data_IF_141323647847
#
_entry.id   IF_141323647847
#
_cell.length_a   1.000
_cell.length_b   1.000
_cell.length_c   1.000
_cell.angle_alpha   90.00
_cell.angle_beta   90.00
_cell.angle_gamma   90.00
#
_symmetry.space_group_name_H-M   'P 1'
#
loop_
_entity.id
_entity.type
_entity.pdbx_description
1 polymer ?
#
# COMPACT_ATOMS: atom_id res chain seq x y z
N UNK A 1 -7.31 -22.23 22.80
CA UNK A 1 -6.66 -21.25 22.01
C UNK A 1 -5.56 -21.71 20.63
N UNK A 2 -6.09 -20.93 19.79
CA UNK A 2 -5.68 -21.38 18.21
C UNK A 2 -4.84 -20.44 17.49
N UNK A 3 -4.21 -20.65 17.42
CA UNK A 3 -2.95 -19.24 16.84
C UNK A 3 -3.08 -19.45 14.89
N UNK A 4 -3.75 -18.50 14.72
CA UNK A 4 -3.35 -18.26 13.00
C UNK A 4 -2.55 -17.40 12.89
N UNK A 5 -1.84 -17.50 11.60
CA UNK A 5 -0.34 -16.60 11.24
C UNK A 5 -0.70 -16.27 9.56
N UNK A 6 -1.18 -14.96 9.82
CA UNK A 6 -1.33 -14.16 7.92
C UNK A 6 -0.15 -13.29 7.50
N UNK A 7 -0.21 -12.90 6.40
CA UNK A 7 0.32 -11.52 5.80
C UNK A 7 -0.61 -10.09 5.95
N UNK A 8 -0.30 -8.84 6.32
CA UNK A 8 -1.53 -8.19 6.35
C UNK A 8 -0.80 -6.54 5.97
N UNK A 9 -0.87 -6.37 4.55
CA UNK A 9 -0.50 -5.23 4.21
C UNK A 9 -1.11 -4.11 4.95
N UNK A 10 0.49 -3.23 4.92
CA UNK A 10 0.48 -1.99 6.24
C UNK A 10 -0.28 -1.52 5.58
N UNK A 11 -1.08 -0.97 4.27
CA UNK A 11 -1.60 0.05 4.59
C UNK A 11 -2.90 -0.14 4.82
N UNK A 12 -3.63 -1.43 4.88
CA UNK A 12 -5.09 -2.19 5.59
C UNK A 12 -4.79 -2.42 6.30
N UNK A 13 -3.61 -2.24 7.62
CA UNK A 13 -3.50 -2.60 9.63
C UNK A 13 -4.15 -1.44 10.27
N UNK A 14 -4.12 -0.37 9.09
CA UNK A 14 -5.10 0.70 10.13
C UNK A 14 -6.53 0.67 10.23
N UNK A 15 -6.79 0.25 11.60
CA UNK A 15 -8.38 0.26 12.18
C UNK A 15 -8.85 -1.62 12.00
N UNK A 16 -7.49 -1.78 11.59
CA UNK A 16 -7.75 -3.84 11.58
C UNK A 16 -8.55 -4.40 13.04
N UNK A 17 -7.87 -3.88 14.02
CA UNK A 17 -7.87 -4.65 15.74
C UNK A 17 -9.44 -4.32 15.62
N UNK A 18 -9.77 -2.98 15.57
CA UNK A 18 -11.27 -3.24 15.90
C UNK A 18 -12.39 -3.75 14.67
N UNK A 19 -11.89 -4.25 13.70
CA UNK A 19 -12.67 -4.74 12.39
C UNK A 19 -12.56 -6.16 13.19
N UNK A 20 -11.46 -6.72 13.54
CA UNK A 20 -10.97 -7.95 13.82
C UNK A 20 -12.36 -8.11 14.97
N UNK A 21 -12.00 -7.87 15.99
CA UNK A 21 -12.41 -7.73 17.02
C UNK A 21 -13.95 -7.99 17.08
N UNK A 22 -14.83 -6.62 15.88
CA UNK A 22 -16.30 -6.94 15.73
C UNK A 22 -16.64 -8.26 15.47
N UNK A 23 -15.68 -8.86 13.96
CA UNK A 23 -15.81 -10.11 13.07
C UNK A 23 -16.01 -11.15 14.35
N UNK A 24 -15.17 -11.29 15.05
CA UNK A 24 -14.79 -12.08 15.97
C UNK A 24 -15.23 -12.50 17.66
N UNK A 25 -16.71 -11.58 17.53
CA UNK A 25 -17.54 -11.10 19.01
C UNK A 25 -16.52 -11.07 20.22
N UNK A 26 -15.48 -10.30 19.74
CA UNK A 26 -14.27 -9.97 20.96
C UNK A 26 -13.11 -11.00 21.12
N UNK A 27 -13.19 -12.36 20.37
CA UNK A 27 -12.44 -13.32 21.06
C UNK A 27 -11.14 -13.90 20.32
N UNK A 28 -10.84 -12.55 19.14
CA UNK A 28 -9.59 -12.55 18.59
C UNK A 28 -8.52 -11.65 19.18
N UNK A 29 -7.43 -11.61 19.25
CA UNK A 29 -6.24 -10.58 19.84
C UNK A 29 -5.15 -10.80 18.56
N UNK A 30 -5.08 -9.48 18.08
CA UNK A 30 -3.95 -9.41 16.80
C UNK A 30 -2.16 -9.12 17.40
N UNK A 31 -1.53 -10.00 16.93
CA UNK A 31 -0.10 -9.56 17.42
C UNK A 31 0.49 -9.24 16.12
N UNK A 32 0.93 -8.07 16.00
CA UNK A 32 1.59 -7.58 14.03
C UNK A 32 2.94 -7.37 14.68
N UNK A 33 3.58 -7.67 13.70
CA UNK A 33 5.00 -7.63 13.50
C UNK A 33 5.06 -7.10 12.05
N UNK A 34 6.45 -6.15 11.80
CA UNK A 34 6.94 -6.35 10.53
C UNK A 34 7.45 -7.53 9.89
N UNK A 35 7.39 -8.08 8.60
CA UNK A 35 8.23 -9.17 8.21
C UNK A 35 8.84 -8.65 6.84
N UNK A 36 8.24 -8.85 6.00
CA UNK A 36 9.07 -8.03 4.94
C UNK A 36 8.35 -7.00 3.68
N UNK A 37 9.00 -6.83 2.95
CA UNK A 37 8.56 -5.75 1.52
C UNK A 37 7.80 -6.86 0.40
N UNK A 38 6.79 -6.62 0.07
CA UNK A 38 5.95 -7.34 -0.33
C UNK A 38 5.70 -6.36 -2.11
N UNK A 39 6.14 -6.52 -2.99
CA UNK A 39 5.86 -5.61 -4.71
C UNK A 39 3.89 -5.92 -4.46
N UNK A 40 3.83 -4.68 -4.50
CA UNK A 40 2.34 -4.30 -4.47
C UNK A 40 1.98 -4.35 -6.63
N UNK A 41 1.41 -5.78 -7.10
CA UNK A 41 0.70 -5.89 -8.26
C UNK A 41 0.26 -4.42 -8.63
N UNK A 42 0.72 -3.93 -10.24
CA UNK A 42 0.48 -3.46 -11.17
C UNK A 42 1.32 -2.13 -11.43
N UNK A 43 1.16 -1.58 -12.56
CA UNK A 43 2.25 -0.57 -13.20
C UNK A 43 2.00 0.86 -12.49
N UNK A 44 3.70 1.58 -11.37
CA UNK A 44 2.94 2.86 -11.14
C UNK A 44 2.32 4.07 -12.02
N UNK A 45 2.82 3.93 -13.62
CA UNK A 45 2.59 4.84 -14.59
C UNK A 45 1.38 4.40 -15.03
N UNK A 46 0.67 3.35 -14.52
CA UNK A 46 -0.43 3.35 -15.59
C UNK A 46 -1.96 3.43 -14.54
N UNK A 47 -2.79 4.23 -15.07
CA UNK A 47 -3.32 4.59 -14.40
C UNK A 47 -4.83 3.77 -14.27
N UNK A 48 -5.22 3.84 -12.75
CA UNK A 48 -6.15 2.92 -12.29
C UNK A 48 -5.20 1.60 -11.41
N UNK A 49 -4.68 1.47 -11.91
CA UNK A 49 -3.53 0.42 -10.91
C UNK A 49 -3.03 1.08 -9.29
N UNK A 50 -3.32 0.41 -8.46
CA UNK A 50 -2.94 0.64 -6.49
C UNK A 50 -1.70 1.60 -6.81
N UNK A 51 -0.47 0.79 -7.57
CA UNK A 51 0.65 1.52 -7.24
C UNK A 51 0.71 3.05 -7.89
N UNK A 52 -0.04 3.19 -9.03
CA UNK A 52 -0.42 4.45 -9.90
C UNK A 52 -0.78 5.54 -8.28
N UNK A 53 -2.19 4.98 -8.15
CA UNK A 53 -2.68 5.91 -6.63
C UNK A 53 -2.07 6.35 -5.55
N UNK A 54 -0.80 5.74 -5.07
CA UNK A 54 -0.12 5.88 -3.85
C UNK A 54 1.10 6.37 -4.18
N UNK A 55 1.53 6.58 -5.27
CA UNK A 55 2.36 7.32 -6.16
C UNK A 55 1.92 8.62 -5.89
N UNK A 56 0.85 8.81 -6.95
CA UNK A 56 0.60 10.40 -7.30
C UNK A 56 0.35 10.91 -6.25
N UNK A 57 -0.71 10.64 -5.18
CA UNK A 57 -0.96 10.92 -3.52
C UNK A 57 0.22 11.79 -2.81
N UNK A 58 1.11 10.92 -3.22
CA UNK A 58 2.99 10.74 -2.21
C UNK A 58 3.43 11.59 -3.12
N UNK A 59 3.36 12.11 -4.20
CA UNK A 59 4.52 12.96 -5.39
C UNK A 59 3.08 14.85 -4.91
N UNK A 60 1.83 14.58 -5.05
CA UNK A 60 0.76 15.85 -4.93
C UNK A 60 1.43 16.13 -3.50
N UNK A 61 1.38 15.04 -2.36
CA UNK A 61 1.97 15.94 -0.94
C UNK A 61 3.03 16.16 -0.67
N UNK A 62 4.16 16.00 -1.44
CA UNK A 62 5.50 15.98 -1.75
C UNK A 62 5.45 17.65 -2.72
N UNK A 63 4.62 17.88 -3.35
CA UNK A 63 4.94 19.80 -4.36
C UNK A 63 5.29 18.72 -5.61
N UNK A 64 5.21 17.92 -5.95
CA UNK A 64 5.87 16.92 -7.12
C UNK A 64 4.75 17.14 -7.70
N UNK A 65 5.44 17.31 -9.00
CA UNK A 65 4.57 16.58 -10.70
C UNK A 65 3.61 15.62 -10.50
N UNK A 66 2.13 15.29 -10.15
CA UNK A 66 1.49 14.63 -9.67
C UNK A 66 2.02 13.55 -11.07
N UNK A 67 2.16 13.40 -12.19
CA UNK A 67 2.87 12.27 -13.31
C UNK A 67 3.80 11.44 -13.07
N UNK A 68 4.44 10.30 -13.18
CA UNK A 68 4.73 9.83 -13.18
C UNK A 68 5.46 10.55 -14.82
N UNK A 69 7.27 10.88 -14.62
CA UNK A 69 7.92 11.72 -15.59
C UNK A 69 8.13 10.26 -16.52
N UNK A 70 7.64 10.26 -17.92
CA UNK A 70 8.22 9.67 -18.66
C UNK A 70 9.40 9.48 -19.36
N UNK A 71 9.92 8.69 -19.88
CA UNK A 71 11.37 8.87 -20.50
C UNK A 71 12.07 9.80 -21.44
N UNK A 72 10.72 10.42 -21.85
CA UNK A 72 11.48 11.90 -22.72
C UNK A 72 11.68 12.70 -22.25
N UNK A 73 11.28 12.74 -20.71
CA UNK A 73 11.98 14.10 -19.89
C UNK A 73 13.67 13.64 -19.71
N UNK A 74 14.05 12.64 -19.79
CA UNK A 74 15.84 12.25 -19.31
C UNK A 74 15.92 11.78 -20.81
N UNK A 75 15.45 11.99 -21.72
CA UNK A 75 16.26 11.53 -23.08
C UNK A 75 16.76 12.87 -24.15
N UNK A 76 17.86 13.35 -24.17
CA UNK A 76 17.77 14.71 -24.69
C UNK A 76 17.87 14.06 -26.58
N UNK A 77 16.63 14.43 -27.52
CA UNK A 77 16.86 14.15 -28.61
C UNK A 77 17.87 14.70 -29.43
N UNK A 78 18.89 14.23 -29.87
CA UNK A 78 19.96 15.01 -30.88
C UNK A 78 18.86 14.87 -31.85
#
# INVERSE_FOLDING_TARGET
MFVVKAYLPVNESFGFNADLRSNTGGQAFPQCVFVHWQILPGDPPETGTKPNQVVRETRKRKGLKECVLALDNYLDKK
#
